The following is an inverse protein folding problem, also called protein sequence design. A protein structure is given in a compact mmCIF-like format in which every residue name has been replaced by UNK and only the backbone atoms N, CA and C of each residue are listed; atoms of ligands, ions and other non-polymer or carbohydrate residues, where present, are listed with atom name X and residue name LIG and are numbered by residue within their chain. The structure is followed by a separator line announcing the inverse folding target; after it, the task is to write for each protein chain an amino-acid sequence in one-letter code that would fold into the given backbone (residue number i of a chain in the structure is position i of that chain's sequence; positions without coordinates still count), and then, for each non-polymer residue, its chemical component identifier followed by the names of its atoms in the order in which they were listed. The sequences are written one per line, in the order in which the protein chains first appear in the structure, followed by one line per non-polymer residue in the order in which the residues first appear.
data_IF_159279795200
#
_entry.id   IF_159279795200
#
_cell.length_a   1.000
_cell.length_b   1.000
_cell.length_c   1.000
_cell.angle_alpha   90.00
_cell.angle_beta   90.00
_cell.angle_gamma   90.00
#
_symmetry.space_group_name_H-M   'P 1'
#
loop_
_entity.id
_entity.type
_entity.pdbx_description
1 polymer ?
#
# COMPACT_ATOMS: atom_id res chain seq x y z
N UNK A 1 2.27 36.53 -7.23
CA UNK A 1 1.64 35.32 -7.32
C UNK A 1 3.27 34.50 -7.69
N UNK A 2 3.43 33.73 -7.54
CA UNK A 2 4.26 32.79 -7.59
C UNK A 2 3.50 31.93 -9.02
N UNK A 3 4.40 32.08 -9.94
CA UNK A 3 4.05 31.29 -11.70
C UNK A 3 3.60 29.44 -10.92
N UNK A 4 2.57 29.09 -11.55
CA UNK A 4 2.32 27.59 -10.90
C UNK A 4 2.30 27.32 -12.33
N UNK A 5 3.62 26.35 -12.59
CA UNK A 5 3.96 25.72 -13.67
C UNK A 5 2.89 24.93 -14.15
N UNK A 6 2.47 25.12 -15.43
CA UNK A 6 1.38 24.19 -15.94
C UNK A 6 1.14 22.78 -15.58
N UNK A 7 2.76 22.28 -15.70
CA UNK A 7 2.89 20.83 -15.73
C UNK A 7 3.08 20.38 -14.58
N UNK A 8 3.33 20.95 -13.40
CA UNK A 8 3.35 20.49 -12.08
C UNK A 8 1.72 20.30 -11.83
N UNK A 9 1.08 21.92 -11.81
CA UNK A 9 -0.64 21.71 -11.75
C UNK A 9 -1.29 20.43 -12.20
N UNK A 10 -1.18 20.17 -13.89
CA UNK A 10 -1.28 19.03 -14.64
C UNK A 10 -1.29 17.86 -13.50
N UNK A 11 -0.03 17.54 -13.35
CA UNK A 11 0.48 16.17 -12.60
C UNK A 11 -0.31 16.05 -11.27
N UNK A 12 -0.68 17.42 -10.14
CA UNK A 12 -1.72 17.40 -9.52
C UNK A 12 -2.74 16.87 -9.43
N UNK A 13 -3.68 17.48 -10.73
CA UNK A 13 -5.22 17.18 -11.10
C UNK A 13 -5.02 15.57 -10.94
N UNK A 14 -3.64 15.15 -12.02
CA UNK A 14 -3.43 13.76 -12.54
C UNK A 14 -3.72 12.94 -11.03
N UNK A 15 -2.62 13.45 -10.32
CA UNK A 15 -2.70 12.19 -8.91
C UNK A 15 -3.82 12.06 -8.22
N UNK A 16 -4.05 13.27 -8.12
CA UNK A 16 -5.44 13.18 -7.06
C UNK A 16 -6.96 12.34 -7.94
N UNK A 17 -6.74 12.39 -9.22
CA UNK A 17 -7.69 12.02 -10.27
C UNK A 17 -7.44 10.45 -9.90
N UNK A 18 -6.32 9.56 -10.03
CA UNK A 18 -6.08 8.41 -10.34
C UNK A 18 -6.66 7.94 -8.49
N UNK A 19 -6.70 8.80 -7.53
CA UNK A 19 -6.95 8.29 -6.39
C UNK A 19 -8.08 8.32 -5.86
N UNK A 20 -8.82 9.30 -6.74
CA UNK A 20 -10.08 9.06 -6.30
C UNK A 20 -10.64 8.17 -7.09
N UNK A 21 -10.28 7.85 -8.47
CA UNK A 21 -11.04 6.58 -9.38
C UNK A 21 -10.48 5.17 -8.99
N UNK A 22 -9.57 5.06 -8.05
CA UNK A 22 -8.98 3.95 -7.18
C UNK A 22 -9.78 3.71 -6.09
N UNK A 23 -10.10 4.86 -5.08
CA UNK A 23 -11.45 4.62 -4.28
C UNK A 23 -12.07 4.33 -4.75
N UNK A 24 -12.90 4.82 -5.97
CA UNK A 24 -14.38 4.43 -6.55
C UNK A 24 -14.55 2.80 -6.69
N UNK A 25 -13.26 2.61 -7.25
CA UNK A 25 -13.30 1.13 -8.22
C UNK A 25 -13.02 0.11 -7.02
N UNK A 26 -12.42 0.01 -5.34
CA UNK A 26 -12.14 -0.75 -4.38
C UNK A 26 -13.65 -0.40 -3.76
N UNK A 27 -14.05 0.53 -3.60
CA UNK A 27 -15.60 0.95 -2.91
C UNK A 27 -16.45 0.49 -3.87
N UNK A 28 -16.78 -0.31 -4.93
CA UNK A 28 -17.63 -0.89 -5.82
C UNK A 28 -17.28 -2.10 -5.61
N UNK A 29 -15.64 -2.75 -5.87
CA UNK A 29 -15.16 -4.04 -6.04
C UNK A 29 -16.01 -4.63 -4.28
N UNK A 30 -16.24 -3.86 -3.41
CA UNK A 30 -16.17 -4.50 -1.92
C UNK A 30 -18.22 -4.17 -2.03
N UNK A 31 -18.60 -3.79 -3.08
CA UNK A 31 -20.08 -3.19 -3.11
C UNK A 31 -20.37 -2.40 -2.18
N UNK A 32 -19.84 -1.72 -1.61
CA UNK A 32 -19.70 -0.47 -0.62
C UNK A 32 -20.87 0.83 -1.01
N UNK A 33 -21.74 1.56 -0.75
CA UNK A 33 -22.19 2.85 -1.35
C UNK A 33 -21.03 3.73 -0.25
N UNK A 34 -21.34 4.67 -1.10
CA UNK A 34 -20.29 6.43 -0.38
C UNK A 34 -20.75 6.78 1.26
N UNK A 35 -21.97 6.02 1.59
CA UNK A 35 -22.26 6.13 2.86
C UNK A 35 -21.56 5.47 3.60
N UNK A 36 -21.42 3.64 3.00
CA UNK A 36 -21.39 2.87 3.72
C UNK A 36 -19.53 3.13 3.78
N UNK A 37 -18.56 3.68 3.12
CA UNK A 37 -17.56 4.12 3.06
C UNK A 37 -17.72 5.20 4.06
N UNK A 38 -18.49 5.99 4.17
CA UNK A 38 -18.31 7.18 5.12
C UNK A 38 -18.15 6.51 6.76
N UNK A 39 -19.19 5.74 6.74
CA UNK A 39 -19.14 5.32 7.69
C UNK A 39 -18.08 4.89 8.71
N UNK A 40 -17.23 3.81 7.63
CA UNK A 40 -16.13 2.96 7.88
C UNK A 40 -15.39 4.10 8.36
N UNK A 41 -15.09 5.29 7.71
CA UNK A 41 -13.99 6.45 8.11
C UNK A 41 -14.22 6.77 9.79
N UNK A 42 -15.47 6.93 10.16
CA UNK A 42 -16.05 7.00 11.06
C UNK A 42 -15.86 6.06 12.49
N UNK A 43 -16.01 5.04 12.44
CA UNK A 43 -15.50 4.28 12.43
C UNK A 43 -14.02 3.80 13.15
N UNK A 44 -12.90 4.35 12.01
CA UNK A 44 -11.65 4.63 12.49
C UNK A 44 -11.72 5.83 13.01
N UNK A 45 -12.61 6.60 13.02
CA UNK A 45 -12.98 8.30 13.72
C UNK A 45 -12.14 8.98 13.07
N UNK A 46 -12.05 8.75 12.24
CA UNK A 46 -11.59 10.25 11.20
C UNK A 46 -12.65 10.34 10.33
N UNK A 47 -13.75 11.02 10.38
CA UNK A 47 -15.23 11.11 9.56
C UNK A 47 -14.94 11.76 8.56
N UNK A 48 -14.90 11.04 7.07
CA UNK A 48 -15.37 11.65 5.64
C UNK A 48 -16.54 11.48 5.48
N UNK A 49 -17.09 12.87 5.39
CA UNK A 49 -18.47 12.87 4.73
C UNK A 49 -18.61 11.88 3.52
N UNK A 50 -20.17 11.65 3.31
CA UNK A 50 -20.52 11.42 1.81
C UNK A 50 -20.02 12.01 0.41
N UNK A 51 -20.17 13.01 0.83
CA UNK A 51 -20.07 14.29 0.06
C UNK A 51 -18.61 14.62 -0.44
N UNK A 52 -17.79 14.80 0.55
CA UNK A 52 -16.38 14.74 0.60
C UNK A 52 -15.89 13.20 -0.40
N UNK A 53 -16.36 12.45 0.18
CA UNK A 53 -16.24 10.93 -0.43
C UNK A 53 -16.13 10.81 -2.24
N UNK A 54 -17.39 11.68 -2.59
CA UNK A 54 -17.91 11.62 -3.86
C UNK A 54 -17.18 13.01 -4.75
N UNK A 55 -16.39 13.86 -4.09
CA UNK A 55 -16.09 14.51 -4.48
C UNK A 55 -14.13 14.23 -4.92
N UNK A 56 -13.71 13.37 -3.89
CA UNK A 56 -12.78 13.05 -4.22
C UNK A 56 -12.59 11.93 -5.30
N UNK A 57 -13.68 11.19 -5.12
CA UNK A 57 -13.94 9.84 -6.21
C UNK A 57 -14.08 10.61 -7.58
N UNK A 58 -14.86 11.96 -7.53
CA UNK A 58 -14.98 13.07 -8.84
C UNK A 58 -13.76 13.65 -9.58
N UNK A 59 -12.69 13.78 -8.12
CA UNK A 59 -11.72 15.05 -8.04
C UNK A 59 -12.44 16.31 -8.21
N UNK A 60 -13.61 16.50 -7.90
CA UNK A 60 -13.82 17.81 -7.81
C UNK A 60 -13.71 18.82 -6.60
N UNK A 61 -12.45 18.46 -6.10
CA UNK A 61 -11.33 19.18 -5.19
C UNK A 61 -10.88 20.19 -6.49
N UNK A 62 -10.16 19.59 -7.49
CA UNK A 62 -9.12 20.44 -7.93
C UNK A 62 -8.07 20.10 -7.79
N UNK A 63 -7.38 18.98 -6.93
CA UNK A 63 -6.40 17.86 -6.90
C UNK A 63 -6.04 17.94 -5.71
N UNK A 64 -7.23 18.40 -4.68
CA UNK A 64 -6.93 18.46 -3.17
C UNK A 64 -7.74 17.20 -2.98
N UNK A 65 -6.63 16.31 -2.10
CA UNK A 65 -6.50 15.59 -1.11
C UNK A 65 -5.42 15.93 0.12
N UNK A 66 -5.99 15.15 1.30
CA UNK A 66 -5.34 15.33 2.24
C UNK A 66 -4.60 14.09 2.87
N UNK A 67 -3.16 13.91 3.98
CA UNK A 67 -2.65 12.89 4.31
C UNK A 67 -3.70 11.82 4.60
N UNK A 68 -4.47 12.82 5.98
CA UNK A 68 -5.76 12.19 6.55
C UNK A 68 -6.24 11.16 6.05
N UNK A 69 -6.98 11.66 4.82
CA UNK A 69 -7.69 11.21 4.04
C UNK A 69 -7.87 9.94 3.32
N UNK A 70 -6.40 10.45 2.47
CA UNK A 70 -5.92 9.12 2.03
C UNK A 70 -5.41 8.09 2.82
N UNK A 71 -4.48 8.28 3.97
CA UNK A 71 -4.59 7.01 4.82
C UNK A 71 -5.94 6.65 5.33
N UNK A 72 -6.94 6.99 5.65
CA UNK A 72 -8.11 6.78 6.32
C UNK A 72 -8.77 5.88 5.51
N UNK A 73 -9.22 7.16 4.34
CA UNK A 73 -9.81 5.75 2.87
C UNK A 73 -9.18 4.55 2.63
N UNK A 74 -7.75 4.63 2.66
CA UNK A 74 -6.78 3.23 2.30
C UNK A 74 -7.50 2.03 3.55
N UNK A 75 -7.57 2.36 4.66
CA UNK A 75 -7.74 1.36 5.76
C UNK A 75 -9.19 1.06 5.44
N UNK A 76 -10.17 2.35 5.48
CA UNK A 76 -11.66 1.72 5.49
C UNK A 76 -11.82 0.94 4.08
N UNK A 77 -11.15 0.92 2.99
CA UNK A 77 -11.04 -0.08 1.30
C UNK A 77 -10.53 -0.92 2.48
N UNK A 78 -9.78 -1.46 3.52
CA UNK A 78 -9.14 -3.19 3.56
C UNK A 78 -8.19 -2.82 2.18
N UNK A 79 -7.11 -1.67 2.38
CA UNK A 79 -5.89 -1.71 1.29
C UNK A 79 -5.09 -0.82 1.97
N UNK A 80 -3.72 -1.38 1.34
CA UNK A 80 -2.11 -0.59 2.29
C UNK A 80 -2.77 1.17 1.36
N UNK A 81 -2.11 1.81 2.35
CA UNK A 81 -1.97 3.14 1.48
C UNK A 81 -1.42 3.48 0.15
N UNK A 82 -0.58 2.50 -0.46
CA UNK A 82 0.07 2.76 -1.92
C UNK A 82 -0.80 2.08 -2.59
N UNK A 83 -1.66 1.30 -2.45
CA UNK A 83 -2.80 1.05 -3.30
C UNK A 83 -3.54 1.73 -4.06
N UNK A 84 -4.17 3.17 -3.06
CA UNK A 84 -4.63 3.86 -3.71
C UNK A 84 -3.80 4.74 -4.55
N UNK A 85 -2.44 4.65 -4.30
CA UNK A 85 -1.78 6.01 -5.61
C UNK A 85 -1.29 4.86 -6.37
N UNK A 86 -0.76 3.76 -6.30
CA UNK A 86 -0.40 2.90 -7.54
C UNK A 86 -1.45 1.97 -7.98
N UNK A 87 -2.65 2.27 -8.85
CA UNK A 87 -3.63 0.72 -8.74
C UNK A 87 -3.38 0.33 -9.76
N UNK A 88 -1.94 0.12 -10.24
CA UNK A 88 -1.80 -0.94 -11.41
C UNK A 88 -0.89 -1.80 -11.08
N UNK A 89 -0.78 -1.96 -9.72
CA UNK A 89 0.55 -2.97 -8.78
C UNK A 89 -0.13 -4.62 -9.30
N UNK A 90 0.63 -5.22 -9.85
CA UNK A 90 2.29 -4.76 -9.74
C UNK A 90 2.65 -4.76 -10.76
N UNK A 91 2.23 -4.87 -12.55
CA UNK A 91 2.62 -4.95 -13.63
C UNK A 91 2.03 -3.57 -14.40
N UNK A 92 1.76 -2.78 -13.51
CA UNK A 92 1.46 -1.29 -14.56
C UNK A 92 2.61 -0.27 -14.29
N UNK A 93 2.48 0.44 -15.07
CA UNK A 93 3.63 2.15 -14.49
C UNK A 93 2.90 3.25 -14.11
N UNK A 94 3.08 4.04 -13.54
CA UNK A 94 2.64 5.40 -12.58
C UNK A 94 3.70 6.77 -12.92
N UNK A 95 3.63 7.42 -12.94
CA UNK A 95 4.14 8.84 -12.75
C UNK A 95 3.94 9.22 -11.38
N UNK A 96 5.02 9.32 -10.92
CA UNK A 96 5.36 9.48 -9.03
C UNK A 96 5.47 10.62 -9.06
N UNK A 97 6.33 11.59 -9.83
CA UNK A 97 7.06 12.69 -9.78
C UNK A 97 6.38 13.55 -11.13
N UNK A 98 6.37 14.58 -11.46
CA UNK A 98 6.18 15.48 -12.71
C UNK A 98 7.55 15.10 -13.69
N UNK A 99 6.63 14.26 -14.81
CA UNK A 99 7.87 13.80 -15.83
C UNK A 99 8.42 12.13 -15.78
N UNK A 100 8.18 12.03 -14.45
CA UNK A 100 8.98 10.39 -13.51
C UNK A 100 7.79 9.45 -14.15
N UNK A 101 7.97 8.58 -14.67
CA UNK A 101 7.01 7.54 -14.90
C UNK A 101 8.27 5.71 -14.34
N UNK A 102 7.46 5.31 -13.71
CA UNK A 102 7.78 4.28 -13.08
C UNK A 102 7.13 2.82 -12.87
N UNK A 103 7.53 1.71 -13.59
CA UNK A 103 7.10 0.60 -13.30
C UNK A 103 6.42 0.78 -11.40
N UNK A 104 4.66 0.22 -11.06
CA UNK A 104 4.24 0.33 -10.31
C UNK A 104 4.79 0.12 -8.99
N UNK A 105 5.26 -1.22 -9.48
CA UNK A 105 6.06 -2.04 -7.73
C UNK A 105 7.43 -1.55 -7.65
N UNK A 106 8.21 -0.55 -8.30
CA UNK A 106 9.48 0.19 -8.61
C UNK A 106 8.80 1.42 -7.44
N UNK A 107 7.74 2.11 -7.69
CA UNK A 107 6.91 2.92 -6.87
C UNK A 107 6.95 2.71 -5.61
N UNK A 108 5.93 1.70 -5.16
CA UNK A 108 5.39 1.23 -4.11
C UNK A 108 7.12 0.49 -3.54
N UNK A 109 8.37 0.21 -3.68
CA UNK A 109 9.23 0.16 -2.88
C UNK A 109 10.10 1.25 -2.41
N UNK A 110 9.87 2.24 -3.66
CA UNK A 110 10.39 3.63 -3.03
C UNK A 110 9.50 4.41 -1.83
N UNK A 111 8.25 3.99 -2.11
CA UNK A 111 7.25 4.49 -0.54
C UNK A 111 7.65 3.80 0.43
N UNK A 112 7.63 2.22 0.62
CA UNK A 112 8.40 1.53 1.27
C UNK A 112 9.62 1.50 2.04
N UNK A 113 10.62 2.58 1.64
CA UNK A 113 11.85 2.59 1.99
C UNK A 113 12.81 2.01 1.81
N UNK A 114 12.55 1.03 0.73
CA UNK A 114 13.28 -0.23 0.13
C UNK A 114 14.10 -0.15 -0.87
N UNK A 115 14.02 1.23 -1.53
CA UNK A 115 14.90 2.30 -2.60
C UNK A 115 14.55 3.68 -2.50
N UNK A 116 15.86 4.31 -3.02
CA UNK A 116 16.16 5.48 -2.56
C UNK A 116 15.36 6.56 -3.01
N UNK A 117 14.46 6.40 -4.31
CA UNK A 117 13.58 7.12 -4.79
C UNK A 117 14.08 7.45 -6.24
N UNK A 118 13.84 8.30 -7.36
CA UNK A 118 14.21 8.43 -8.26
C UNK A 118 15.71 9.02 -8.76
N UNK A 119 16.35 9.31 -7.77
CA UNK A 119 17.57 9.68 -8.17
C UNK A 119 18.57 8.65 -7.85
N UNK A 120 18.16 7.81 -7.45
CA UNK A 120 19.02 6.06 -7.04
C UNK A 120 18.86 4.98 -8.33
N UNK A 121 19.95 5.31 -9.57
CA UNK A 121 19.95 3.91 -10.40
C UNK A 121 19.54 2.73 -9.67
N UNK A 122 18.27 2.85 -9.71
CA UNK A 122 17.42 1.36 -9.01
C UNK A 122 18.15 0.03 -9.66
N UNK A 123 19.41 -0.38 -9.07
CA UNK A 123 20.05 -1.72 -8.88
C UNK A 123 18.66 -2.35 -8.60
N UNK A 124 18.11 -3.07 -9.71
CA UNK A 124 17.05 -3.76 -9.16
C UNK A 124 17.29 -4.69 -8.49
N UNK A 125 16.91 -5.18 -7.26
CA UNK A 125 16.56 -6.25 -6.57
C UNK A 125 16.69 -7.10 -7.49
N UNK A 126 17.15 -8.51 -7.42
CA UNK A 126 17.12 -9.84 -7.90
C UNK A 126 15.54 -10.03 -8.23
N UNK A 127 15.20 -10.92 -8.68
CA UNK A 127 13.72 -11.19 -8.72
C UNK A 127 12.95 -11.32 -7.22
N UNK A 128 13.98 -11.87 -6.40
CA UNK A 128 13.58 -11.91 -5.19
C UNK A 128 12.55 -10.71 -4.36
N UNK A 129 13.32 -9.01 -5.43
CA UNK A 129 11.85 -8.45 -4.87
C UNK A 129 10.40 -8.49 -4.89
N UNK A 130 10.50 -8.95 -6.00
CA UNK A 130 9.23 -8.77 -6.84
C UNK A 130 8.30 -10.33 -6.69
N UNK A 131 9.48 -11.28 -6.11
CA UNK A 131 8.61 -12.64 -5.62
C UNK A 131 8.42 -12.34 -3.93
N UNK A 132 9.04 -11.38 -3.30
CA UNK A 132 9.11 -11.01 -2.22
C UNK A 132 7.68 -9.79 -1.89
N UNK A 133 7.37 -9.32 -2.85
CA UNK A 133 6.43 -8.51 -2.88
C UNK A 133 5.42 -9.47 -3.31
N UNK A 134 5.10 -10.52 -3.86
CA UNK A 134 4.28 -11.45 -4.61
C UNK A 134 4.23 -12.31 -3.41
N UNK A 135 4.87 -12.76 -2.69
CA UNK A 135 4.99 -13.41 -1.03
C UNK A 135 4.51 -12.83 -0.48
N UNK A 136 4.59 -11.11 0.09
CA UNK A 136 3.91 -10.38 0.82
C UNK A 136 2.47 -10.43 0.55
N UNK A 137 1.86 -10.38 -0.89
CA UNK A 137 0.61 -10.78 -1.18
C UNK A 137 -0.22 -11.78 -1.08
N UNK A 138 0.65 -13.17 -0.95
CA UNK A 138 0.26 -14.27 -0.83
C UNK A 138 0.60 -15.16 0.73
N UNK A 139 1.60 -14.86 1.21
CA UNK A 139 2.23 -15.37 2.86
C UNK A 139 1.26 -15.10 3.60
N UNK A 140 -0.10 -15.44 3.67
CA UNK A 140 -1.19 -15.37 4.34
C UNK A 140 -1.84 -14.48 4.34
N UNK A 141 -2.65 -13.98 3.67
CA UNK A 141 -4.31 -13.10 3.16
C UNK A 141 -4.79 -13.43 4.35
N UNK A 142 -5.15 -14.26 4.76
CA UNK A 142 -6.21 -14.91 5.98
C UNK A 142 -5.59 -14.41 7.65
N UNK A 143 -4.07 -14.99 8.23
CA UNK A 143 -3.91 -14.33 8.86
C UNK A 143 -3.29 -13.27 9.33
N UNK A 144 -2.96 -12.46 7.98
CA UNK A 144 -2.79 -11.00 8.08
C UNK A 144 -4.69 -9.84 7.90
N UNK A 145 -5.44 -10.55 7.62
CA UNK A 145 -6.93 -10.18 7.60
C UNK A 145 -7.68 -10.20 8.86
N UNK A 146 -7.35 -12.04 9.27
CA UNK A 146 -7.80 -11.97 10.63
C UNK A 146 -7.18 -11.30 11.58
N UNK A 147 -6.04 -10.96 12.06
CA UNK A 147 -5.05 -10.01 12.81
C UNK A 147 -5.59 -8.43 12.57
N UNK A 148 -5.91 -8.19 11.41
CA UNK A 148 -5.99 -6.62 11.62
C UNK A 148 -7.61 -6.77 11.46
N UNK A 149 -8.55 -7.66 11.48
CA UNK A 149 -10.09 -7.58 11.83
C UNK A 149 -9.88 -7.66 13.33
N UNK A 150 -9.21 -8.57 13.58
CA UNK A 150 -9.19 -8.38 15.70
C UNK A 150 -8.46 -7.35 16.19
N UNK A 151 -7.33 -6.75 14.82
CA UNK A 151 -6.70 -5.26 16.01
C UNK A 151 -7.86 -4.12 15.57
N UNK A 152 -8.10 -4.04 14.35
CA UNK A 152 -9.45 -2.61 13.98
C UNK A 152 -10.67 -2.93 14.79
N UNK A 153 -11.35 -4.33 15.19
CA UNK A 153 -12.39 -4.51 16.15
C UNK A 153 -11.88 -4.26 17.37
N UNK A 154 -10.62 -4.29 17.68
CA UNK A 154 -10.65 -3.86 19.45
C UNK A 154 -10.59 -2.56 19.58
N UNK A 155 -9.60 -1.57 18.20
CA UNK A 155 -9.60 -0.54 18.57
C UNK A 155 -10.94 0.41 18.48
N UNK A 156 -11.86 -0.13 17.84
CA UNK A 156 -13.10 0.12 17.22
C UNK A 156 -14.24 0.17 18.56
N UNK A 157 -14.09 -1.16 19.39
CA UNK A 157 -14.42 -0.92 20.89
C UNK A 157 -13.63 -0.02 21.86
N UNK A 158 -12.61 -0.04 22.05
CA UNK A 158 -11.81 0.44 23.11
C UNK A 158 -12.20 2.32 22.25
N UNK A 159 -12.45 2.25 21.10
CA UNK A 159 -12.79 4.00 21.27
C UNK A 159 -14.13 3.82 21.57
N UNK A 160 -15.24 2.92 21.15
CA UNK A 160 -16.41 3.48 21.91
C UNK A 160 -16.85 3.26 23.16
N UNK A 161 -15.95 2.39 23.57
CA UNK A 161 -15.77 2.54 25.60
C UNK A 161 -15.17 3.65 26.28
N UNK A 162 -14.42 4.79 25.67
CA UNK A 162 -13.25 5.68 25.59
C UNK A 162 -12.27 4.85 26.85
N UNK A 163 -12.18 3.61 26.51
CA UNK A 163 -11.34 3.16 27.07
C UNK A 163 -9.58 2.76 26.46
N UNK A 164 -8.33 2.73 26.98
CA UNK A 164 -7.26 1.83 26.01
C UNK A 164 -7.09 1.11 25.48
N UNK A 165 -7.01 0.77 24.45
CA UNK A 165 -6.96 -0.46 23.75
C UNK A 165 -6.12 -1.66 24.43
N UNK A 166 -6.95 -3.95 24.54
CA UNK A 166 -5.67 -4.46 25.56
C UNK A 166 -4.50 -4.47 24.21
N UNK A 167 -3.02 -4.26 25.64
CA UNK A 167 -1.80 -3.64 24.40
C UNK A 167 -1.36 -5.52 24.11
N UNK A 168 -2.19 -6.72 24.77
CA UNK A 168 -1.96 -7.65 24.48
C UNK A 168 -2.26 -8.16 22.80
N UNK A 169 -3.10 -7.42 21.88
CA UNK A 169 -3.89 -7.53 20.59
C UNK A 169 -3.29 -7.12 19.75
N UNK A 170 -2.39 -5.72 19.97
CA UNK A 170 -1.89 -4.88 19.73
C UNK A 170 -0.50 -5.24 19.32
N UNK A 171 0.33 -5.91 20.41
CA UNK A 171 1.28 -6.85 20.58
C UNK A 171 1.39 -8.25 19.42
N UNK A 172 0.13 -8.46 18.88
CA UNK A 172 -0.13 -10.06 18.71
C UNK A 172 -0.08 -9.40 17.47
N UNK A 173 -0.73 -8.35 17.04
CA UNK A 173 -0.46 -8.09 15.50
C UNK A 173 1.08 -7.59 15.05
N UNK A 174 1.69 -6.58 16.07
CA UNK A 174 3.06 -6.44 15.78
C UNK A 174 4.03 -7.64 15.50
N UNK A 175 3.54 -8.76 16.49
CA UNK A 175 4.56 -9.78 16.72
C UNK A 175 4.12 -10.96 15.06
N UNK A 176 2.96 -10.56 14.89
CA UNK A 176 2.85 -11.40 13.14
C UNK A 176 3.86 -10.95 12.12
N UNK A 177 3.82 -9.62 11.95
CA UNK A 177 4.88 -8.48 11.66
C UNK A 177 5.81 -9.32 11.15
N UNK A 178 6.56 -9.26 12.54
CA UNK A 178 8.31 -9.93 12.80
C UNK A 178 8.13 -10.80 12.44
N UNK A 179 7.24 -11.85 12.98
CA UNK A 179 7.43 -13.47 12.11
C UNK A 179 7.51 -13.25 10.84
N UNK A 180 6.69 -12.89 10.06
CA UNK A 180 6.81 -12.55 8.37
C UNK A 180 7.94 -12.51 8.01
N UNK A 181 8.66 -10.79 8.55
CA UNK A 181 10.46 -10.25 8.08
C UNK A 181 11.04 -11.72 8.66
N UNK A 182 11.18 -12.60 9.29
CA UNK A 182 11.94 -13.38 9.51
C UNK A 182 11.44 -14.79 8.89
N UNK A 183 10.41 -14.98 8.33
CA UNK A 183 9.95 -16.06 7.33
C UNK A 183 10.34 -15.55 6.18
N UNK A 184 10.49 -14.12 5.72
CA UNK A 184 11.34 -13.89 4.28
C UNK A 184 12.95 -13.82 4.13
N UNK A 185 13.23 -13.40 5.13
CA UNK A 185 14.88 -13.34 5.60
C UNK A 185 15.00 -15.18 5.43
N UNK A 186 14.65 -15.96 5.74
CA UNK A 186 14.60 -17.45 5.93
C UNK A 186 14.69 -17.63 4.48
N UNK A 187 13.43 -17.39 3.56
CA UNK A 187 13.18 -17.91 2.37
C UNK A 187 14.21 -17.49 1.33
N UNK A 188 14.93 -16.02 1.53
CA UNK A 188 16.07 -15.38 0.58
C UNK A 188 17.27 -15.98 1.04
N UNK A 189 17.01 -16.27 2.20
CA UNK A 189 18.63 -17.15 2.53
C UNK A 189 18.55 -18.81 1.70
N UNK A 190 17.69 -19.28 1.71
CA UNK A 190 17.13 -20.75 1.31
C UNK A 190 17.48 -20.47 -0.59
N UNK A 191 16.71 -19.64 -1.12
CA UNK A 191 16.73 -19.38 -2.80
C UNK A 191 18.45 -18.62 -2.95
N UNK A 192 18.89 -18.32 -2.10
CA UNK A 192 20.85 -17.57 -2.46
C UNK A 192 21.36 -18.97 -2.22
N UNK A 193 20.99 -20.04 -1.16
CA UNK A 193 21.76 -21.33 -1.54
C UNK A 193 21.39 -21.90 -2.35
N UNK A 194 19.98 -22.22 -3.30
CA UNK A 194 19.87 -22.97 -4.28
C UNK A 194 20.44 -22.35 -5.51
N UNK A 195 20.59 -21.10 -5.51
CA UNK A 195 21.49 -20.20 -6.76
C UNK A 195 22.86 -20.26 -6.75
N UNK A 196 23.30 -20.85 -5.62
CA UNK A 196 25.04 -20.91 -5.42
C UNK A 196 25.15 -22.41 -5.77
N UNK A 197 24.37 -23.35 -5.31
CA UNK A 197 24.42 -24.40 -5.58
C UNK A 197 24.02 -24.62 -7.70
N UNK A 198 23.13 -24.12 -8.21
CA UNK A 198 23.38 -24.23 -9.26
C UNK A 198 24.31 -23.66 -10.21
N UNK A 199 24.56 -22.44 -9.76
CA UNK A 199 26.24 -22.01 -10.50
C UNK A 199 26.84 -22.78 -10.33
N UNK A 200 27.29 -23.95 -9.19
CA UNK A 200 28.53 -24.60 -8.71
C UNK A 200 28.56 -25.94 -9.77
N UNK A 201 27.22 -26.40 -10.04
CA UNK A 201 26.58 -27.28 -10.70
C UNK A 201 27.28 -27.09 -12.05
N UNK A 202 26.95 -25.59 -12.44
CA UNK A 202 27.30 -25.32 -14.52
C UNK A 202 29.12 -25.14 -14.48
N UNK A 203 29.40 -24.68 -13.14
CA UNK A 203 31.19 -24.78 -13.28
C UNK A 203 31.68 -26.38 -13.35
N UNK A 204 31.17 -27.03 -12.49
CA UNK A 204 31.92 -28.49 -12.65
C UNK A 204 31.67 -29.19 -13.81
N UNK A 205 30.46 -28.92 -14.19
CA UNK A 205 30.12 -29.52 -15.69
C UNK A 205 30.47 -29.22 -17.13
N UNK A 206 31.42 -28.19 -17.00
CA UNK A 206 32.34 -27.13 -18.20
C UNK A 206 33.14 -27.45 -17.43
N UNK A 207 34.17 -28.43 -17.10
CA UNK A 207 35.51 -29.16 -16.62
C UNK A 207 36.10 -30.20 -16.74
#
# INVERSE_FOLDING_TARGET
MPSIDPSAKAWELTLSKRVGETVQRLRAELGLTAMQLSERTRELGYPISRVAISKIESNSRAGKLDVAEWIVLAYALDVPPGALLYPDLPDGSVEVLPGWVLPAWVAMLSLDGETKGVADPVQFPELTSLASMTLRRFAKEEDRKAAWGLHSAEMGQARAEKREPRSEVVEAALRSVAQISRDIADLNQRMAEIEGAVVKDVDENDA
#
